data_IF_052751078451
#
_entry.id   IF_052751078451
#
_cell.length_a   1.000
_cell.length_b   1.000
_cell.length_c   1.000
_cell.angle_alpha   90.00
_cell.angle_beta   90.00
_cell.angle_gamma   90.00
#
_symmetry.space_group_name_H-M   'P 1'
#
loop_
_entity.id
_entity.type
_entity.pdbx_description
1 polymer ?
#
# COMPACT_ATOMS: atom_id res chain seq x y z
N UNK A 1 -1.14 -12.65 0.70
CA UNK A 1 -0.46 -11.98 1.51
C UNK A 1 -0.42 -10.76 1.31
N UNK A 2 -0.71 -9.23 1.89
CA UNK A 2 -0.99 -7.84 2.03
C UNK A 2 0.55 -7.74 1.86
N UNK A 3 0.66 -6.12 0.74
CA UNK A 3 1.89 -5.71 0.54
C UNK A 3 1.78 -4.36 1.27
N UNK A 4 3.39 -4.15 1.50
CA UNK A 4 3.72 -2.81 2.39
C UNK A 4 4.24 -2.26 1.46
N UNK A 5 4.61 -0.58 1.25
CA UNK A 5 5.38 0.56 0.74
C UNK A 5 6.43 1.26 2.43
N UNK A 6 7.43 1.36 1.46
CA UNK A 6 8.23 2.24 2.68
C UNK A 6 8.30 3.56 2.04
N UNK A 7 8.11 4.59 2.41
CA UNK A 7 8.72 6.00 2.07
C UNK A 7 9.80 6.36 3.75
N UNK A 8 9.88 5.43 4.16
CA UNK A 8 11.24 6.11 5.57
C UNK A 8 12.29 6.63 5.20
N UNK A 9 12.90 7.75 5.58
CA UNK A 9 14.07 7.84 5.25
C UNK A 9 15.17 7.42 5.76
N UNK A 10 15.96 7.64 5.70
CA UNK A 10 17.60 7.06 6.32
C UNK A 10 18.00 8.14 7.14
N UNK A 11 17.51 9.47 6.80
CA UNK A 11 17.98 10.84 8.01
C UNK A 11 17.45 10.73 9.42
N UNK A 12 16.05 10.69 9.84
CA UNK A 12 15.68 10.40 11.23
C UNK A 12 16.70 9.81 11.84
N UNK A 13 16.58 10.15 13.07
CA UNK A 13 17.06 9.53 14.64
C UNK A 13 15.91 8.04 15.10
N UNK A 14 16.77 7.34 15.53
CA UNK A 14 16.08 5.71 16.04
C UNK A 14 15.77 6.50 17.32
N UNK A 15 14.84 5.86 17.75
CA UNK A 15 13.94 6.45 19.10
C UNK A 15 14.67 5.71 20.12
N UNK A 16 16.02 5.09 19.83
CA UNK A 16 16.52 4.91 21.10
C UNK A 16 18.17 4.80 20.82
N UNK A 17 18.48 6.02 20.42
CA UNK A 17 19.52 6.77 19.89
C UNK A 17 20.17 7.19 21.17
N UNK A 18 19.31 7.77 22.44
CA UNK A 18 20.24 7.87 23.48
C UNK A 18 20.95 6.58 24.32
N UNK A 19 19.83 5.46 24.25
CA UNK A 19 20.27 4.22 24.53
C UNK A 19 21.58 3.31 23.95
N UNK A 20 21.46 4.02 22.58
CA UNK A 20 22.69 3.57 21.72
C UNK A 20 24.12 4.84 21.99
N UNK A 21 23.63 5.79 22.49
CA UNK A 21 24.70 6.74 22.66
C UNK A 21 25.63 6.32 24.41
N UNK A 22 24.67 6.03 24.74
CA UNK A 22 24.98 5.44 26.47
C UNK A 22 25.84 4.34 26.32
N UNK A 23 25.18 3.10 25.28
CA UNK A 23 25.99 1.78 25.58
C UNK A 23 27.36 2.33 24.65
N UNK A 24 27.45 2.84 23.66
CA UNK A 24 28.57 2.65 22.63
C UNK A 24 29.39 3.94 22.14
N UNK A 25 29.14 5.07 23.17
CA UNK A 25 29.46 6.32 22.57
C UNK A 25 31.28 6.59 23.61
N UNK A 26 31.14 5.88 24.18
CA UNK A 26 33.02 5.62 24.85
C UNK A 26 33.57 4.04 24.14
N UNK A 27 32.98 3.27 23.42
CA UNK A 27 33.43 2.33 22.63
C UNK A 27 33.84 2.44 21.15
N UNK A 28 33.00 3.23 20.62
CA UNK A 28 32.97 3.29 18.99
C UNK A 28 33.63 4.95 18.36
N UNK A 29 34.16 4.78 17.45
CA UNK A 29 34.55 6.12 17.28
C UNK A 29 33.30 6.90 16.38
N UNK A 30 33.35 8.36 16.54
CA UNK A 30 31.97 8.92 15.84
C UNK A 30 31.22 8.34 14.62
N UNK A 31 32.07 8.20 13.53
CA UNK A 31 31.95 7.26 12.62
C UNK A 31 31.26 5.86 12.55
N UNK A 32 31.69 5.06 13.20
CA UNK A 32 32.23 3.74 13.73
C UNK A 32 30.24 4.15 14.40
N UNK A 33 29.64 4.91 15.23
CA UNK A 33 28.13 5.12 15.97
C UNK A 33 26.93 5.50 14.43
N UNK A 34 27.68 6.80 13.84
CA UNK A 34 27.26 6.65 12.79
C UNK A 34 26.79 5.43 11.92
N UNK A 35 27.60 4.79 11.74
CA UNK A 35 27.21 3.78 10.33
C UNK A 35 26.60 2.72 11.68
N UNK A 36 26.31 2.44 12.79
CA UNK A 36 25.68 1.53 13.71
C UNK A 36 24.08 1.80 13.62
N UNK A 37 23.85 3.10 13.76
CA UNK A 37 22.79 4.09 13.35
C UNK A 37 21.98 3.79 12.29
N UNK A 38 22.81 4.24 10.91
CA UNK A 38 22.21 3.51 10.08
C UNK A 38 22.04 2.43 9.93
N UNK A 39 22.78 1.15 9.85
CA UNK A 39 22.88 -0.16 9.93
C UNK A 39 21.78 -0.47 10.58
N UNK A 40 21.10 -0.65 11.94
CA UNK A 40 19.80 -0.38 13.27
C UNK A 40 18.91 0.40 12.12
N UNK A 41 18.78 1.20 11.45
CA UNK A 41 17.39 2.17 10.87
C UNK A 41 17.34 1.10 9.55
N UNK A 42 18.57 0.62 9.08
CA UNK A 42 18.33 -0.36 7.72
C UNK A 42 17.25 -1.45 8.26
N UNK A 43 17.66 -1.69 9.18
CA UNK A 43 16.29 -2.83 9.95
C UNK A 43 15.16 -2.49 10.18
N UNK A 44 14.76 -1.54 10.61
CA UNK A 44 13.91 -1.14 11.69
C UNK A 44 12.58 -0.49 10.34
N UNK A 45 13.44 0.05 9.24
CA UNK A 45 12.78 0.48 7.91
C UNK A 45 12.52 -0.67 6.84
N UNK A 46 12.95 -2.10 7.08
CA UNK A 46 13.04 -2.78 5.98
C UNK A 46 13.11 -2.56 4.64
N UNK A 47 14.90 -2.20 4.48
CA UNK A 47 15.23 -1.88 3.41
C UNK A 47 15.23 -2.49 2.05
N UNK A 48 16.11 -2.25 0.93
CA UNK A 48 16.03 -3.15 0.13
C UNK A 48 16.58 -4.76 0.33
N UNK A 49 16.05 -5.62 0.15
CA UNK A 49 16.05 -7.26 0.19
C UNK A 49 15.90 -7.57 1.63
N UNK A 50 15.60 -6.78 2.68
CA UNK A 50 15.00 -7.26 3.59
C UNK A 50 14.11 -7.97 3.34
N UNK A 51 12.84 -7.40 2.86
CA UNK A 51 11.99 -8.03 2.29
C UNK A 51 11.66 -9.28 2.04
N UNK A 52 12.30 -9.68 1.49
CA UNK A 52 12.87 -10.95 0.76
C UNK A 52 13.23 -12.04 1.43
N UNK A 53 14.25 -11.44 3.04
CA UNK A 53 15.29 -12.10 4.04
C UNK A 53 13.62 -12.25 4.81
N UNK A 54 13.04 -11.58 5.24
CA UNK A 54 12.11 -11.51 5.73
C UNK A 54 10.66 -12.49 5.28
N UNK A 55 10.70 -12.48 4.18
CA UNK A 55 9.41 -13.06 3.36
C UNK A 55 8.16 -12.04 3.17
N UNK A 56 8.24 -10.98 3.28
CA UNK A 56 7.18 -10.07 3.47
C UNK A 56 7.25 -9.66 2.02
N UNK A 57 6.09 -9.23 1.71
CA UNK A 57 5.85 -8.66 0.23
C UNK A 57 5.96 -7.00 0.37
N UNK A 58 6.81 -6.85 -0.28
CA UNK A 58 6.91 -5.21 -1.01
C UNK A 58 6.51 -4.76 -1.77
N UNK A 59 6.00 -3.49 -2.12
CA UNK A 59 6.02 -2.69 -3.40
C UNK A 59 7.10 -2.52 -4.53
N UNK A 60 8.34 -2.35 -3.43
CA UNK A 60 9.53 -1.74 -4.20
C UNK A 60 10.56 -2.67 -5.19
N UNK A 61 9.55 -3.50 -5.47
CA UNK A 61 10.34 -4.50 -6.74
C UNK A 61 10.55 -5.79 -6.13
N UNK A 62 10.20 -6.53 -4.64
CA UNK A 62 10.53 -7.77 -4.21
C UNK A 62 9.13 -8.39 -3.99
N UNK A 63 8.25 -8.57 -4.71
CA UNK A 63 7.69 -9.49 -4.49
C UNK A 63 8.19 -10.80 -4.11
N UNK A 64 9.34 -11.00 -3.55
CA UNK A 64 9.49 -12.81 -3.35
C UNK A 64 10.59 -12.84 -4.45
N UNK A 65 11.40 -12.20 -5.48
CA UNK A 65 12.42 -12.10 -6.01
C UNK A 65 12.67 -12.11 -7.60
N UNK A 66 11.93 -11.58 -8.18
CA UNK A 66 12.01 -11.41 -9.55
C UNK A 66 12.17 -10.28 -9.88
N UNK A 67 12.86 -9.65 -11.19
CA UNK A 67 13.71 -8.80 -11.88
C UNK A 67 12.88 -7.29 -12.02
N UNK A 68 13.03 -6.21 -11.79
CA UNK A 68 12.06 -5.37 -12.20
C UNK A 68 11.95 -5.65 -14.06
N UNK A 69 10.76 -6.21 -14.42
CA UNK A 69 10.28 -6.08 -15.74
C UNK A 69 10.07 -4.71 -16.25
N UNK A 70 10.31 -4.29 -17.57
CA UNK A 70 10.08 -3.32 -18.29
C UNK A 70 8.42 -2.23 -17.61
N UNK A 71 7.92 -3.83 -17.81
CA UNK A 71 5.97 -3.13 -17.34
C UNK A 71 6.27 -3.18 -15.61
N UNK A 72 6.87 -3.29 -14.82
CA UNK A 72 7.28 -3.00 -13.47
C UNK A 72 7.42 -1.41 -13.29
N UNK A 73 8.83 -0.47 -14.01
CA UNK A 73 9.32 0.21 -14.57
C UNK A 73 8.38 1.30 -14.96
N UNK A 74 7.68 0.69 -16.13
CA UNK A 74 6.32 1.74 -16.81
C UNK A 74 5.26 1.53 -15.29
N UNK A 75 4.79 0.95 -15.27
CA UNK A 75 3.49 0.95 -14.05
C UNK A 75 4.32 1.78 -12.85
N UNK A 76 5.40 1.96 -12.56
CA UNK A 76 5.90 2.54 -11.39
C UNK A 76 6.21 4.02 -11.68
N UNK A 77 5.91 4.49 -12.92
CA UNK A 77 5.82 5.95 -13.21
C UNK A 77 4.38 6.51 -13.52
N UNK A 78 3.72 5.38 -12.46
CA UNK A 78 2.31 6.34 -12.06
C UNK A 78 2.52 6.88 -10.87
N UNK A 79 3.23 6.27 -10.16
CA UNK A 79 3.58 6.83 -8.54
C UNK A 79 4.87 7.14 -8.49
N UNK A 80 5.64 7.60 -9.06
CA UNK A 80 6.84 8.46 -9.11
C UNK A 80 6.04 9.59 -9.10
N UNK A 81 7.47 11.17 -8.79
CA UNK A 81 6.78 12.48 -9.30
C UNK A 81 7.01 12.36 -10.82
N UNK A 82 6.70 14.03 -11.22
CA UNK A 82 6.32 13.74 -12.35
C UNK A 82 7.91 14.38 -12.92
N UNK A 83 8.72 14.07 -13.94
CA UNK A 83 10.07 13.87 -14.54
C UNK A 83 11.08 13.03 -13.77
N UNK A 84 10.74 12.38 -12.68
CA UNK A 84 11.86 10.97 -12.03
C UNK A 84 11.96 10.16 -12.99
N UNK A 85 12.57 9.00 -13.22
CA UNK A 85 12.56 7.74 -13.84
C UNK A 85 13.75 6.88 -13.21
N UNK A 86 13.28 5.77 -12.46
CA UNK A 86 14.17 4.95 -11.70
C UNK A 86 13.83 3.50 -12.81
N UNK A 87 15.33 3.28 -13.05
CA UNK A 87 15.63 1.97 -13.93
C UNK A 87 15.71 0.82 -12.91
N UNK A 88 16.23 1.06 -11.77
CA UNK A 88 16.99 -0.07 -10.62
C UNK A 88 15.59 -0.65 -9.70
N UNK A 89 14.78 -0.13 -9.77
CA UNK A 89 13.04 -0.55 -8.55
C UNK A 89 13.36 0.13 -7.39
N UNK A 90 14.17 1.13 -7.17
CA UNK A 90 14.45 1.78 -5.73
C UNK A 90 13.24 2.49 -5.73
N UNK A 91 11.94 2.16 -5.91
CA UNK A 91 10.98 2.81 -5.83
C UNK A 91 10.90 4.30 -4.53
N UNK A 92 11.00 3.42 -3.17
CA UNK A 92 11.67 4.31 -2.25
C UNK A 92 12.50 5.21 -2.15
N UNK A 93 13.25 5.36 -2.83
CA UNK A 93 14.20 6.02 -2.72
C UNK A 93 14.24 7.47 -3.73
N UNK A 94 12.92 7.39 -4.46
CA UNK A 94 12.75 8.05 -5.54
C UNK A 94 10.76 8.69 -4.87
N UNK A 95 10.67 8.43 -3.74
CA UNK A 95 9.26 8.65 -3.44
C UNK A 95 9.28 10.13 -2.24
N UNK A 96 8.68 10.83 -2.33
CA UNK A 96 8.59 12.34 -1.71
C UNK A 96 7.65 12.60 -0.75
N UNK A 97 6.36 11.63 -1.24
CA UNK A 97 5.25 11.77 -0.66
C UNK A 97 4.51 10.26 -0.69
N UNK A 98 3.58 9.57 0.05
CA UNK A 98 2.49 8.63 0.01
C UNK A 98 1.97 8.88 -1.76
N UNK A 99 2.03 8.09 -2.35
CA UNK A 99 1.42 7.68 -3.51
C UNK A 99 -0.22 7.61 -3.73
N UNK A 100 -0.95 8.47 -4.65
CA UNK A 100 -2.43 8.17 -4.92
C UNK A 100 -3.32 6.73 -4.27
N UNK A 101 -4.12 6.47 -3.02
CA UNK A 101 -4.52 5.75 -2.91
C UNK A 101 -5.10 4.82 -3.99
N UNK A 102 -5.02 5.19 -5.03
CA UNK A 102 -5.64 3.79 -6.12
C UNK A 102 -5.20 2.98 -6.60
N UNK A 103 -3.50 3.50 -6.68
CA UNK A 103 -2.10 2.81 -7.13
C UNK A 103 -2.15 1.69 -6.13
N UNK A 104 -1.91 2.34 -4.92
CA UNK A 104 -1.73 1.51 -3.71
C UNK A 104 -2.96 0.50 -3.26
N UNK A 105 -4.37 0.77 -3.57
CA UNK A 105 -4.94 -0.08 -3.39
C UNK A 105 -4.27 -1.16 -4.70
N UNK A 106 -4.92 -0.75 -6.11
CA UNK A 106 -4.35 -2.05 -7.07
C UNK A 106 -2.94 -3.15 -6.57
N UNK A 107 -2.32 -2.31 -5.55
CA UNK A 107 -0.66 -2.85 -5.68
C UNK A 107 -1.43 -4.57 -4.43
N UNK A 108 -2.70 -3.87 -4.05
CA UNK A 108 -2.44 -4.32 -2.54
C UNK A 108 -1.80 -4.14 -1.53
N UNK A 109 -1.23 -2.85 -1.37
CA UNK A 109 -0.40 -2.46 -0.46
C UNK A 109 -1.21 -1.58 0.79
N UNK A 110 -1.44 -2.93 2.00
CA UNK A 110 -2.12 -2.48 3.02
C UNK A 110 -1.51 -1.34 3.99
N UNK A 111 -0.01 -1.90 4.20
CA UNK A 111 0.62 -0.96 4.98
C UNK A 111 1.76 -0.20 3.90
N UNK A 112 1.86 1.00 4.79
CA UNK A 112 3.05 2.15 4.99
C UNK A 112 3.70 2.63 5.46
N UNK A 113 4.84 2.58 5.51
CA UNK A 113 6.00 2.89 6.82
C UNK A 113 6.50 4.47 6.38
N UNK A 114 6.28 5.27 7.12
CA UNK A 114 6.87 6.27 6.94
C UNK A 114 7.59 6.70 8.13
N UNK A 115 8.43 7.81 8.18
CA UNK A 115 8.97 8.80 8.91
C UNK A 115 8.25 9.96 9.77
N UNK A 116 8.89 10.57 11.01
CA UNK A 116 8.21 11.47 11.62
C UNK A 116 8.52 12.99 11.70
N UNK A 117 9.84 12.71 10.03
CA UNK A 117 10.49 14.11 9.69
C UNK A 117 10.01 14.86 9.16
N UNK A 118 8.36 15.01 8.39
CA UNK A 118 7.88 15.96 8.29
C UNK A 118 6.68 16.61 9.32
N UNK A 119 6.57 15.85 10.43
CA UNK A 119 5.39 16.00 11.36
C UNK A 119 5.74 17.13 11.98
N UNK A 120 4.50 18.03 13.13
CA UNK A 120 5.27 19.12 13.62
C UNK A 120 4.67 19.19 15.32
N UNK A 121 4.97 20.04 15.87
CA UNK A 121 4.79 20.15 17.51
C UNK A 121 4.33 21.37 16.66
N UNK A 122 2.74 21.93 17.28
CA UNK A 122 2.56 23.62 17.23
C UNK A 122 1.54 23.88 18.40
N UNK A 123 2.16 25.25 18.80
CA UNK A 123 1.24 25.67 20.30
C UNK A 123 -0.20 25.52 19.59
N UNK A 124 -1.50 24.63 20.43
CA UNK A 124 -2.41 25.08 19.96
C UNK A 124 -3.93 25.49 20.94
N UNK A 125 -3.37 26.18 21.34
CA UNK A 125 -3.53 27.42 22.86
C UNK A 125 -3.28 27.16 24.31
N UNK A 126 -3.58 27.96 24.94
CA UNK A 126 -3.69 27.28 26.40
C UNK A 126 -2.28 27.01 26.96
N UNK A 127 -1.27 27.51 26.46
CA UNK A 127 0.22 26.93 26.57
C UNK A 127 0.57 25.56 26.08
N UNK A 128 -0.42 24.78 25.73
CA UNK A 128 -0.44 23.12 24.96
C UNK A 128 -0.15 23.14 23.86
N UNK A 129 0.78 22.52 23.80
CA UNK A 129 1.51 21.76 22.92
C UNK A 129 1.16 20.71 22.09
N UNK A 130 0.48 20.40 21.05
CA UNK A 130 0.28 19.01 20.41
C UNK A 130 0.79 18.68 19.45
N UNK A 131 0.96 17.65 18.87
CA UNK A 131 1.93 16.85 17.85
C UNK A 131 0.96 16.87 16.50
N UNK A 132 1.50 17.27 15.39
CA UNK A 132 0.16 16.68 14.33
C UNK A 132 1.08 16.07 13.46
N UNK A 133 -0.12 14.92 12.45
CA UNK A 133 0.72 13.91 11.53
C UNK A 133 0.58 14.69 10.40
N UNK A 134 1.15 14.73 9.25
CA UNK A 134 1.23 15.57 8.42
C UNK A 134 1.29 14.77 7.23
N UNK A 135 1.19 14.18 7.03
CA UNK A 135 1.53 12.68 6.01
C UNK A 135 0.46 12.87 4.77
N UNK A 136 -0.69 13.03 5.16
CA UNK A 136 -2.10 13.06 4.47
C UNK A 136 -2.68 14.32 4.16
N UNK A 137 -2.43 14.78 3.77
CA UNK A 137 -3.04 16.41 3.78
C UNK A 137 -4.05 16.57 3.16
N UNK A 138 -5.11 17.02 3.09
CA UNK A 138 -6.06 17.35 2.47
C UNK A 138 -6.65 18.51 1.54
N UNK A 139 -7.42 18.76 0.87
CA UNK A 139 -7.84 20.17 0.22
C UNK A 139 -9.51 20.18 -0.06
N UNK A 140 -10.34 21.13 1.10
CA UNK A 140 -11.85 20.83 1.14
C UNK A 140 -12.65 22.20 0.04
N UNK A 141 -12.81 22.49 -0.99
CA UNK A 141 -13.80 23.83 -1.59
C UNK A 141 -15.16 23.48 -1.30
N UNK A 142 -15.82 24.68 -1.99
CA UNK A 142 -17.39 24.80 -0.94
C UNK A 142 -17.76 23.53 -1.40
N UNK A 143 -18.79 22.90 -0.66
CA UNK A 143 -19.62 22.00 -0.71
C UNK A 143 -18.73 20.74 -0.18
N UNK A 144 -17.47 20.53 -0.48
CA UNK A 144 -16.83 19.21 -0.50
C UNK A 144 -17.01 19.29 0.90
N UNK A 145 -17.29 17.85 1.62
CA UNK A 145 -16.78 16.86 2.83
C UNK A 145 -15.85 15.87 2.69
N UNK A 146 -15.19 15.63 3.77
CA UNK A 146 -14.69 14.54 3.87
C UNK A 146 -14.49 13.90 5.62
N UNK A 147 -14.64 12.78 5.29
CA UNK A 147 -15.05 11.97 6.80
C UNK A 147 -13.79 11.35 7.09
N UNK A 148 -13.28 11.28 8.25
CA UNK A 148 -12.13 10.77 8.80
C UNK A 148 -12.30 9.14 8.97
N UNK A 149 -11.62 8.76 7.74
CA UNK A 149 -11.56 7.55 8.35
C UNK A 149 -11.81 6.52 9.65
N UNK A 150 -10.85 6.90 10.63
CA UNK A 150 -10.95 6.25 11.66
C UNK A 150 -10.51 7.23 12.78
N UNK A 151 -11.26 7.20 13.75
CA UNK A 151 -11.54 7.77 14.55
C UNK A 151 -11.15 6.99 15.79
N UNK A 152 -10.21 7.67 16.58
CA UNK A 152 -9.63 6.84 18.00
C UNK A 152 -10.18 7.00 19.10
N UNK A 153 -10.69 6.22 20.16
CA UNK A 153 -11.02 6.34 21.45
C UNK A 153 -10.43 7.42 21.80
N UNK A 154 -10.95 8.48 22.00
CA UNK A 154 -10.12 9.23 23.00
C UNK A 154 -11.46 10.91 23.36
N UNK A 155 -10.92 10.85 24.76
CA UNK A 155 -12.01 11.61 25.29
C UNK A 155 -11.25 13.28 25.22
N UNK A 156 -11.95 14.15 23.88
CA UNK A 156 -11.29 14.97 23.42
C UNK A 156 -12.48 16.17 23.65
N UNK A 157 -12.15 17.48 23.79
CA UNK A 157 -12.62 18.98 24.27
C UNK A 157 -12.59 19.87 23.16
N UNK A 158 -11.43 19.38 22.45
CA UNK A 158 -11.56 20.54 20.82
C UNK A 158 -10.45 19.81 19.80
N UNK A 159 -10.93 19.73 18.72
CA UNK A 159 -9.94 19.46 17.17
C UNK A 159 -9.00 20.93 17.24
N UNK A 160 -7.78 21.02 17.09
CA UNK A 160 -7.01 21.60 16.37
C UNK A 160 -6.51 20.88 15.00
N UNK A 161 -5.98 21.72 14.13
CA UNK A 161 -5.73 21.85 12.59
C UNK A 161 -4.47 22.37 12.53
N UNK A 162 -3.33 21.79 11.31
CA UNK A 162 -2.57 22.64 11.34
C UNK A 162 -3.24 22.64 10.11
N UNK A 163 -2.73 24.02 9.09
CA UNK A 163 -4.16 24.79 7.67
C UNK A 163 -3.85 25.91 7.76
N UNK A 164 -3.89 25.87 6.15
CA UNK A 164 -3.71 27.55 5.37
C UNK A 164 -5.12 27.26 4.77
N UNK A 165 -5.40 28.30 4.52
CA UNK A 165 -6.97 29.46 3.20
C UNK A 165 -8.25 29.35 4.82
N UNK A 166 -9.74 29.61 4.41
CA UNK A 166 -10.62 29.66 5.08
C UNK A 166 -11.15 28.84 5.23
N UNK A 167 -11.23 28.80 7.22
CA UNK A 167 -11.32 27.36 7.72
C UNK A 167 -13.39 27.09 7.82
N UNK A 168 -13.80 25.89 7.20
CA UNK A 168 -14.90 25.12 7.28
C UNK A 168 -15.86 25.11 8.62
N UNK A 169 -16.73 23.45 8.76
CA UNK A 169 -16.95 23.58 10.27
C UNK A 169 -16.43 22.10 10.26
N UNK A 170 -16.70 21.42 11.34
CA UNK A 170 -16.64 19.76 11.82
C UNK A 170 -18.29 19.72 12.49
N UNK A 171 -18.28 18.55 11.90
CA UNK A 171 -19.17 17.60 12.51
C UNK A 171 -19.03 16.64 13.29
N UNK A 172 -19.18 16.71 14.64
CA UNK A 172 -18.68 15.88 15.70
C UNK A 172 -19.96 14.55 15.62
N UNK A 173 -20.36 13.06 15.11
CA UNK A 173 -20.65 12.58 16.31
C UNK A 173 -20.03 11.63 17.32
N UNK A 174 -20.60 11.81 18.21
CA UNK A 174 -19.82 11.28 19.95
C UNK A 174 -20.77 9.83 20.01
N UNK A 175 -19.68 9.17 20.81
CA UNK A 175 -20.50 7.79 21.03
C UNK A 175 -21.33 7.81 22.04
N UNK A 176 -21.92 8.56 22.45
CA UNK A 176 -23.01 9.05 23.25
C UNK A 176 -24.93 9.26 22.42
N UNK A 177 -24.30 9.46 21.33
CA UNK A 177 -24.92 9.78 19.91
C UNK A 177 -25.82 10.67 19.71
N UNK A 178 -25.32 12.11 20.70
CA UNK A 178 -25.23 13.23 19.92
C UNK A 178 -24.32 13.64 18.67
N UNK A 179 -25.04 14.94 17.90
CA UNK A 179 -24.33 14.99 16.81
C UNK A 179 -24.02 17.05 17.12
N UNK A 180 -22.97 17.13 16.64
CA UNK A 180 -22.55 18.64 17.32
C UNK A 180 -21.58 19.12 15.82
N UNK A 181 -22.45 20.49 15.35
CA UNK A 181 -21.86 21.04 13.79
C UNK A 181 -20.76 22.50 14.98
N UNK A 182 -19.67 22.41 14.79
CA UNK A 182 -18.85 23.23 15.41
C UNK A 182 -18.29 23.88 14.44
N UNK A 183 -18.02 25.62 14.13
CA UNK A 183 -17.31 26.39 13.46
C UNK A 183 -15.76 26.15 13.23
N UNK A 184 -15.17 25.73 12.85
CA UNK A 184 -13.90 25.85 12.96
C UNK A 184 -12.77 27.24 12.62
N UNK A 185 -11.85 27.93 13.95
CA UNK A 185 -12.03 29.20 13.85
C UNK A 185 -10.20 29.69 14.04
N UNK A 186 -9.36 30.23 13.41
CA UNK A 186 -7.88 30.63 13.38
C UNK A 186 -7.78 30.91 14.81
N UNK A 187 -6.91 30.33 15.47
CA UNK A 187 -5.88 30.70 16.73
C UNK A 187 -4.79 31.22 16.16
N UNK A 188 -4.22 31.29 15.46
CA UNK A 188 -3.23 31.40 15.30
C UNK A 188 -2.06 31.35 14.59
N UNK A 189 -1.20 31.05 14.06
CA UNK A 189 0.58 30.85 13.46
C UNK A 189 0.18 29.67 12.88
N UNK A 190 -0.91 29.06 11.99
CA UNK A 190 -1.57 28.46 10.85
C UNK A 190 -1.87 27.38 11.39
N UNK A 191 -2.63 27.65 12.88
CA UNK A 191 -3.79 26.95 13.76
C UNK A 191 -4.68 27.11 13.53
N UNK A 192 -5.79 25.86 12.84
CA UNK A 192 -7.22 26.27 13.42
C UNK A 192 -8.12 25.51 14.17
N UNK A 193 -8.91 25.71 15.28
CA UNK A 193 -9.39 25.34 16.37
C UNK A 193 -11.00 25.33 16.08
N UNK A 194 -11.78 24.06 16.24
CA UNK A 194 -12.97 23.73 16.82
C UNK A 194 -13.27 23.15 17.88
N UNK A 195 -13.78 24.23 19.03
CA UNK A 195 -13.82 23.29 20.28
C UNK A 195 -15.35 22.85 20.60
N UNK A 196 -15.18 22.08 21.49
CA UNK A 196 -16.45 21.50 22.17
C UNK A 196 -17.66 22.25 22.48
N UNK A 197 -19.42 21.94 22.60
CA UNK A 197 -19.57 23.15 23.05
C UNK A 197 -19.64 22.83 24.82
N UNK A 198 -19.95 24.16 25.05
CA UNK A 198 -20.17 24.10 26.79
C UNK A 198 -20.75 23.46 27.78
N UNK A 199 -22.26 22.90 27.04
CA UNK A 199 -22.78 22.03 27.40
C UNK A 199 -22.39 20.75 27.59
N UNK A 200 -20.77 20.35 26.62
CA UNK A 200 -20.10 19.18 26.85
C UNK A 200 -19.10 18.85 27.78
N UNK A 201 -18.82 19.74 28.05
CA UNK A 201 -17.29 20.29 29.02
C UNK A 201 -17.98 20.51 30.52
N UNK A 202 -18.84 21.14 30.56
CA UNK A 202 -19.27 21.32 31.74
C UNK A 202 -20.27 19.99 32.33
N UNK A 203 -19.91 19.53 33.28
CA UNK A 203 -20.84 17.96 33.87
C UNK A 203 -20.05 16.53 33.37
N UNK A 204 -19.18 16.14 33.82
CA UNK A 204 -19.48 14.75 33.94
C UNK A 204 -19.70 13.43 33.13
N UNK A 205 -19.35 13.28 31.94
CA UNK A 205 -19.52 12.74 30.88
C UNK A 205 -18.31 12.39 30.15
N UNK A 206 -17.28 11.55 30.86
CA UNK A 206 -15.92 11.23 29.62
C UNK A 206 -16.54 10.53 28.43
N UNK A 207 -17.36 9.94 28.13
CA UNK A 207 -18.18 8.98 27.35
C UNK A 207 -18.82 9.77 26.19
N UNK A 208 -19.07 11.37 26.76
CA UNK A 208 -19.82 12.17 25.78
C UNK A 208 -19.18 12.67 25.02
N UNK A 209 -17.96 13.06 25.18
CA UNK A 209 -16.74 14.04 24.66
C UNK A 209 -15.89 13.25 23.61
N UNK A 210 -16.27 11.63 23.70
CA UNK A 210 -14.93 11.24 22.85
C UNK A 210 -15.73 10.92 21.42
N UNK A 211 -15.75 11.17 20.25
CA UNK A 211 -15.94 11.39 18.96
C UNK A 211 -15.95 10.11 18.85
N UNK A 212 -17.03 9.43 17.89
CA UNK A 212 -17.35 7.95 17.24
C UNK A 212 -16.89 8.23 15.37
N UNK A 213 -17.40 9.75 15.07
CA UNK A 213 -17.63 9.95 13.65
C UNK A 213 -16.87 11.44 13.39
N UNK A 214 -16.20 11.70 12.58
CA UNK A 214 -15.40 13.27 12.19
C UNK A 214 -15.57 13.27 11.24
N UNK A 215 -16.94 14.56 10.63
CA UNK A 215 -16.78 14.90 9.23
C UNK A 215 -16.40 16.18 8.98
N UNK A 216 -15.17 16.62 8.20
CA UNK A 216 -14.87 17.79 8.09
C UNK A 216 -15.69 18.63 6.46
N UNK A 217 -15.91 19.62 6.55
CA UNK A 217 -17.00 20.56 5.33
C UNK A 217 -16.10 21.90 5.38
N UNK A 218 -15.88 21.97 4.06
CA UNK A 218 -15.20 22.70 3.36
C UNK A 218 -16.08 24.35 3.32
N UNK A 219 -15.24 25.47 3.80
CA UNK A 219 -15.89 26.31 3.74
C UNK A 219 -17.13 27.15 2.90
N UNK A 220 -17.81 28.03 2.87
CA UNK A 220 -18.39 28.59 2.36
C UNK A 220 -18.00 29.23 0.49
N UNK A 221 -17.00 29.32 0.78
CA UNK A 221 -16.71 30.59 -0.07
C UNK A 221 -14.55 30.16 0.29
N UNK A 222 -13.53 29.73 -1.23
CA UNK A 222 -12.58 29.88 -1.05
C UNK A 222 -12.21 27.85 -0.41
N UNK A 223 -11.25 27.94 0.11
CA UNK A 223 -10.60 26.50 -0.11
C UNK A 223 -10.18 26.32 1.45
N UNK A 224 -10.10 25.20 2.25
CA UNK A 224 -9.50 25.08 3.55
C UNK A 224 -8.26 23.98 3.25
N UNK A 225 -6.93 24.15 3.46
CA UNK A 225 -5.78 23.01 3.08
C UNK A 225 -5.81 22.51 4.38
N UNK A 226 -6.08 21.45 5.15
CA UNK A 226 -5.84 21.23 5.73
C UNK A 226 -4.30 19.57 6.33
N UNK A 227 -3.16 20.52 6.57
CA UNK A 227 -1.85 19.82 6.82
C UNK A 227 -2.02 18.27 7.71
N UNK A 228 -2.97 18.68 9.00
CA UNK A 228 -2.66 17.88 9.65
C UNK A 228 -3.56 18.09 11.13
N UNK A 229 -4.74 16.70 11.78
CA UNK A 229 -5.66 17.32 12.62
C UNK A 229 -5.20 16.23 13.90
N UNK A 230 -5.96 16.88 15.02
CA UNK A 230 -5.38 16.56 16.47
C UNK A 230 -6.68 16.86 17.61
N UNK A 231 -7.07 15.52 17.74
CA UNK A 231 -8.02 15.85 19.17
C UNK A 231 -7.00 16.38 20.28
N UNK A 232 -7.44 17.19 21.35
CA UNK A 232 -7.38 17.76 22.29
C UNK A 232 -7.99 17.44 23.56
N UNK A 233 -7.25 17.18 24.73
CA UNK A 233 -8.22 17.34 25.56
C UNK A 233 -7.28 18.42 26.66
N UNK A 234 -7.73 19.95 26.66
CA UNK A 234 -7.73 20.62 27.52
C UNK A 234 -7.84 20.26 28.98
N UNK A 235 -8.29 19.57 29.49
CA UNK A 235 -8.45 19.78 30.58
C UNK A 235 -7.19 18.96 31.67
N UNK A 236 -6.54 17.86 30.88
CA UNK A 236 -4.80 17.36 31.35
C UNK A 236 -4.01 17.94 30.23
N UNK A 237 -4.13 18.63 29.34
CA UNK A 237 -3.20 18.74 27.75
C UNK A 237 -2.71 17.54 27.61
N UNK A 238 -3.78 16.50 27.10
CA UNK A 238 -3.29 15.27 26.19
C UNK A 238 -3.84 15.66 24.77
N UNK A 239 -3.14 14.49 24.16
CA UNK A 239 -3.66 14.90 22.85
C UNK A 239 -3.44 13.64 22.24
N UNK A 240 -4.60 13.34 20.69
CA UNK A 240 -4.38 12.42 20.33
C UNK A 240 -4.36 12.74 18.41
N UNK A 241 -3.01 12.48 17.65
CA UNK A 241 -3.45 12.84 16.00
C UNK A 241 -4.13 12.04 15.46
N UNK A 242 -4.76 12.78 14.41
CA UNK A 242 -5.72 11.50 13.28
C UNK A 242 -5.08 11.97 12.13
N UNK A 243 -5.40 11.26 11.52
CA UNK A 243 -4.81 10.34 10.00
C UNK A 243 -6.03 11.15 9.42
N UNK A 244 -5.47 11.89 8.10
CA UNK A 244 -6.54 12.22 7.19
C UNK A 244 -6.84 11.52 6.15
N UNK A 245 -6.61 10.76 5.20
CA UNK A 245 -6.80 9.61 4.31
C UNK A 245 -7.58 8.74 5.02
N UNK A 246 -7.64 7.65 3.98
CA UNK A 246 -8.10 6.36 4.53
C UNK A 246 -7.65 5.39 4.98
N UNK A 247 -6.77 6.41 5.68
CA UNK A 247 -5.58 5.11 6.63
C UNK A 247 -6.04 4.96 8.18
N UNK A 248 -5.39 4.28 8.94
CA UNK A 248 -5.22 3.94 10.27
C UNK A 248 -3.75 4.17 10.80
N UNK A 249 -3.50 4.95 11.59
CA UNK A 249 -2.32 5.05 12.41
C UNK A 249 -2.15 3.55 12.97
N UNK A 250 -1.47 2.55 13.10
CA UNK A 250 -1.53 1.62 13.92
C UNK A 250 0.04 1.15 14.78
N UNK A 251 1.26 1.77 14.42
CA UNK A 251 2.10 2.33 15.36
C UNK A 251 3.13 3.47 15.04
N UNK A 252 3.49 4.03 16.25
CA UNK A 252 4.24 5.30 15.98
C UNK A 252 5.44 5.38 17.18
N UNK A 253 6.26 4.81 16.08
CA UNK A 253 8.10 4.55 17.39
C UNK A 253 9.17 5.61 17.04
N UNK A 254 9.78 4.52 16.11
CA UNK A 254 10.99 5.14 15.22
C UNK A 254 10.41 5.66 13.87
N UNK A 255 9.07 4.82 13.40
CA UNK A 255 8.63 4.48 12.45
C UNK A 255 6.81 5.14 13.11
N UNK A 256 6.26 5.32 11.63
CA UNK A 256 4.85 5.23 11.39
C UNK A 256 4.56 4.22 10.12
N UNK A 257 3.19 3.55 11.14
CA UNK A 257 2.80 2.52 10.23
C UNK A 257 1.35 2.87 10.11
N UNK A 258 1.49 3.06 9.33
CA UNK A 258 -0.72 3.24 8.56
C UNK A 258 -1.07 1.56 7.94
N UNK A 259 -2.22 1.61 8.33
CA UNK A 259 -3.07 0.39 7.77
C UNK A 259 -3.96 0.82 6.54
N UNK A 260 -3.67 0.93 5.38
CA UNK A 260 -4.96 1.56 4.18
C UNK A 260 -6.17 0.40 4.74
N UNK A 261 -7.52 1.10 4.99
CA UNK A 261 -8.76 0.75 5.04
C UNK A 261 -9.42 0.45 4.19
N UNK A 262 -9.05 1.09 2.91
CA UNK A 262 -9.83 0.78 1.61
C UNK A 262 -9.19 -0.14 0.33
N UNK A 263 -7.80 -0.92 0.98
CA UNK A 263 -7.01 -1.61 0.00
C UNK A 263 -7.62 -2.01 -0.44
N UNK A 264 -7.64 -2.52 -1.81
CA UNK A 264 -8.08 -3.67 -2.77
C UNK A 264 -7.74 -5.14 -2.35
N UNK A 265 -8.18 -6.38 -2.15
CA UNK A 265 -7.91 -7.49 -2.06
C UNK A 265 -6.65 -7.83 -3.04
N UNK A 266 -6.10 -8.72 -2.41
CA UNK A 266 -4.81 -9.34 -4.13
C UNK A 266 -5.48 -9.96 -5.17
N UNK A 267 -6.78 -10.19 -4.97
CA UNK A 267 -7.68 -11.23 -6.11
C UNK A 267 -8.49 -10.68 -5.72
N UNK A 268 -9.77 -9.38 -6.85
CA UNK A 268 -10.64 -9.10 -7.38
C UNK A 268 -11.41 -9.17 -8.85
N UNK A 269 -12.18 -8.96 -8.15
CA UNK A 269 -13.50 -8.73 -10.02
C UNK A 269 -13.78 -7.32 -9.84
N UNK A 270 -13.70 -7.58 -11.69
CA UNK A 270 -14.09 -6.27 -12.01
C UNK A 270 -15.36 -6.15 -13.04
N UNK A 271 -16.31 -5.37 -13.21
CA UNK A 271 -17.73 -5.87 -14.17
C UNK A 271 -17.27 -4.85 -15.52
N UNK A 272 -15.96 -3.84 -15.59
CA UNK A 272 -15.73 -3.88 -16.74
C UNK A 272 -14.51 -3.55 -17.33
N UNK A 273 -14.44 -3.80 -18.73
CA UNK A 273 -12.85 -3.64 -19.19
C UNK A 273 -12.62 -2.92 -20.58
N UNK A 274 -11.69 -2.95 -20.94
CA UNK A 274 -11.06 -1.77 -21.75
C UNK A 274 -10.05 -2.63 -22.69
N UNK A 275 -9.78 -2.69 -23.80
CA UNK A 275 -8.73 -3.05 -24.59
C UNK A 275 -7.47 -1.98 -25.24
N UNK A 276 -6.45 -2.19 -24.90
CA UNK A 276 -5.39 -1.76 -25.70
C UNK A 276 -4.86 -2.64 -26.32
N UNK A 277 -4.29 -2.10 -27.57
CA UNK A 277 -3.44 -2.90 -28.54
C UNK A 277 -2.00 -2.36 -28.41
N UNK A 278 -1.26 -1.75 -27.65
CA UNK A 278 0.04 -1.49 -27.68
C UNK A 278 0.23 -1.07 -26.04
N UNK A 279 1.35 -1.57 -25.11
CA UNK A 279 1.28 -1.14 -23.88
C UNK A 279 1.98 0.27 -23.32
N UNK A 280 2.20 1.17 -24.59
CA UNK A 280 2.28 2.46 -24.52
C UNK A 280 0.89 3.08 -24.16
N UNK A 281 0.00 2.64 -24.78
CA UNK A 281 -1.57 3.33 -24.78
C UNK A 281 -2.38 2.58 -23.09
N UNK A 282 -1.87 1.68 -22.24
CA UNK A 282 -2.47 1.05 -20.52
C UNK A 282 -2.50 2.04 -19.55
N UNK A 283 -1.14 2.55 -19.47
CA UNK A 283 -1.03 3.72 -18.27
C UNK A 283 -2.23 4.82 -18.32
N UNK A 284 -1.46 5.46 -19.76
CA UNK A 284 -2.15 7.04 -20.37
C UNK A 284 -4.29 6.52 -19.70
N UNK A 285 -4.26 5.26 -20.19
CA UNK A 285 -5.68 5.08 -20.51
C UNK A 285 -6.25 4.78 -18.71
N UNK A 286 -5.68 4.32 -17.73
CA UNK A 286 -5.58 4.23 -16.23
C UNK A 286 -5.75 5.79 -15.32
N UNK A 287 -4.75 6.74 -16.64
CA UNK A 287 -4.83 8.11 -15.93
C UNK A 287 -5.95 9.43 -16.28
N UNK A 288 -7.29 8.70 -17.11
CA UNK A 288 -8.26 9.51 -17.15
C UNK A 288 -8.95 9.94 -15.74
N UNK A 289 -9.96 10.95 -15.93
CA UNK A 289 -10.50 11.02 -14.58
C UNK A 289 -11.87 10.39 -14.52
N UNK A 290 -12.35 9.60 -15.57
CA UNK A 290 -13.31 8.59 -15.61
C UNK A 290 -12.98 7.38 -15.47
N UNK A 291 -11.90 6.85 -14.86
CA UNK A 291 -11.16 5.50 -14.97
C UNK A 291 -10.70 5.21 -13.40
N UNK A 292 -11.64 4.38 -12.74
CA UNK A 292 -11.50 3.99 -11.69
C UNK A 292 -11.00 2.30 -11.49
N UNK A 293 -9.70 2.11 -10.84
CA UNK A 293 -9.04 0.78 -10.63
C UNK A 293 -10.12 -0.39 -10.34
N UNK A 294 -11.19 0.40 -9.25
CA UNK A 294 -12.44 -0.64 -8.74
C UNK A 294 -13.18 -0.98 -9.67
N UNK A 295 -13.64 -0.48 -10.80
CA UNK A 295 -14.76 -0.65 -12.12
C UNK A 295 -14.21 -1.39 -13.12
N UNK A 296 -13.06 -0.56 -13.72
CA UNK A 296 -12.65 -1.26 -14.95
C UNK A 296 -11.21 -1.57 -14.65
N UNK A 297 -10.93 -2.93 -15.82
CA UNK A 297 -9.71 -3.50 -16.22
C UNK A 297 -9.33 -2.70 -17.45
N UNK A 298 -7.78 -2.57 -17.79
CA UNK A 298 -7.63 -2.30 -18.78
C UNK A 298 -6.68 -3.33 -19.58
N UNK A 299 -6.45 -3.87 -20.57
CA UNK A 299 -6.02 -5.32 -20.95
C UNK A 299 -5.33 -4.84 -21.94
N UNK A 300 -4.04 -5.55 -22.16
CA UNK A 300 -3.01 -5.22 -23.32
C UNK A 300 -3.63 -6.27 -24.43
N UNK A 301 -3.90 -5.74 -25.46
CA UNK A 301 -4.38 -7.07 -26.36
C UNK A 301 -5.04 -6.40 -27.33
N UNK A 302 -5.92 -7.30 -28.30
CA UNK A 302 -7.54 -6.90 -28.53
C UNK A 302 -8.51 -8.07 -28.01
N UNK A 303 -9.89 -7.10 -27.93
CA UNK A 303 -10.90 -7.70 -28.19
C UNK A 303 -11.84 -6.92 -28.01
N UNK A 304 -12.90 -7.48 -27.11
CA UNK A 304 -14.15 -6.40 -27.04
C UNK A 304 -14.36 -5.56 -25.81
N UNK A 305 -14.38 -4.22 -25.87
CA UNK A 305 -14.69 -3.74 -24.63
C UNK A 305 -15.95 -3.89 -24.14
N UNK A 306 -15.88 -3.97 -22.53
CA UNK A 306 -17.11 -4.54 -22.01
C UNK A 306 -17.45 -3.33 -20.91
N UNK A 307 -18.70 -3.15 -20.97
CA UNK A 307 -19.55 -2.45 -19.47
C UNK A 307 -20.26 -3.26 -19.44
N UNK A 308 -19.80 -4.19 -17.74
CA UNK A 308 -20.32 -4.83 -17.48
C UNK A 308 -21.50 -3.59 -15.81
N UNK A 309 -22.81 -4.52 -15.41
CA UNK A 309 -23.28 -4.13 -14.07
C UNK A 309 -22.93 -4.07 -12.61
N UNK A 310 -22.54 -3.47 -11.61
CA UNK A 310 -21.84 -4.17 -10.66
C UNK A 310 -22.44 -5.11 -10.08
N UNK A 311 -22.14 -6.28 -9.24
CA UNK A 311 -22.26 -7.18 -9.06
C UNK A 311 -21.74 -7.46 -7.22
N UNK A 312 -22.71 -7.05 -6.11
CA UNK A 312 -22.59 -6.40 -4.70
C UNK A 312 -22.46 -8.10 -3.94
N UNK A 313 -23.02 -9.10 -4.83
CA UNK A 313 -22.18 -10.15 -4.00
C UNK A 313 -21.46 -10.92 -5.04
N UNK A 314 -20.70 -10.20 -5.79
CA UNK A 314 -18.94 -11.15 -6.44
C UNK A 314 -18.30 -10.81 -5.62
N UNK A 315 -17.68 -12.03 -5.58
CA UNK A 315 -16.33 -12.38 -4.68
C UNK A 315 -15.56 -13.30 -5.34
N UNK A 316 -14.01 -12.88 -4.72
CA UNK A 316 -12.84 -13.71 -5.60
C UNK A 316 -12.15 -13.64 -4.28
N UNK A 317 -11.86 -14.97 -3.53
CA UNK A 317 -10.93 -15.58 -2.60
C UNK A 317 -10.25 -16.68 -3.05
N UNK A 318 -8.55 -16.60 -2.69
CA UNK A 318 -7.64 -16.78 -2.61
C UNK A 318 -7.68 -18.16 -2.01
N UNK A 319 -8.15 -19.41 -2.27
CA UNK A 319 -7.69 -20.55 -2.00
C UNK A 319 -6.54 -21.18 -1.31
N UNK A 320 -5.57 -20.80 -2.42
CA UNK A 320 -4.08 -21.43 -2.21
C UNK A 320 -2.98 -20.49 -3.19
N UNK A 321 -1.69 -19.98 -2.21
CA UNK A 321 -0.92 -19.31 -2.29
C UNK A 321 0.08 -19.35 -2.52
N UNK A 322 0.98 -19.77 -3.52
CA UNK A 322 2.08 -20.70 -3.47
C UNK A 322 3.34 -20.07 -4.47
N UNK A 323 4.29 -19.71 -4.74
CA UNK A 323 5.31 -19.15 -5.85
C UNK A 323 4.81 -19.72 -7.04
N UNK A 324 4.93 -21.26 -7.28
CA UNK A 324 4.13 -21.85 -8.15
C UNK A 324 2.83 -22.24 -8.77
N UNK A 325 1.92 -21.59 -7.44
CA UNK A 325 0.30 -21.92 -8.04
C UNK A 325 0.01 -21.08 -7.00
N UNK A 326 -0.89 -20.19 -7.60
CA UNK A 326 -2.27 -19.72 -6.99
C UNK A 326 -3.83 -19.95 -7.60
N UNK A 327 -4.28 -20.30 -6.75
CA UNK A 327 -5.95 -21.16 -7.29
C UNK A 327 -6.80 -19.79 -6.18
N UNK A 328 -7.64 -19.40 -7.26
CA UNK A 328 -8.83 -18.72 -6.47
C UNK A 328 -9.93 -18.70 -6.92
N UNK A 329 -10.74 -18.58 -6.06
CA UNK A 329 -12.22 -19.10 -5.99
C UNK A 329 -13.38 -17.68 -6.45
N UNK A 330 -13.92 -17.64 -7.39
CA UNK A 330 -14.69 -16.67 -7.96
C UNK A 330 -16.29 -17.21 -8.13
N UNK A 331 -17.12 -15.89 -7.60
CA UNK A 331 -18.67 -16.29 -7.85
C UNK A 331 -19.09 -14.65 -8.41
N UNK A 332 -19.75 -14.63 -9.29
CA UNK A 332 -20.51 -13.77 -9.71
C UNK A 332 -21.82 -13.68 -10.97
N UNK A 333 -22.63 -12.99 -10.94
CA UNK A 333 -24.42 -13.18 -11.64
C UNK A 333 -23.96 -13.05 -13.07
N UNK A 334 -22.81 -11.90 -12.85
CA UNK A 334 -22.30 -11.27 -14.53
C UNK A 334 -20.82 -11.73 -14.65
N UNK A 335 -20.75 -11.29 -16.49
CA UNK A 335 -19.83 -10.92 -16.16
C UNK A 335 -18.05 -10.49 -15.49
N UNK A 336 -17.24 -11.10 -15.09
CA UNK A 336 -16.97 -10.36 -14.64
C UNK A 336 -14.90 -10.68 -15.42
N UNK A 337 -14.04 -9.63 -15.50
CA UNK A 337 -12.54 -9.84 -15.13
C UNK A 337 -11.82 -9.97 -13.73
N UNK A 338 -11.38 -11.37 -13.51
CA UNK A 338 -10.85 -11.40 -12.33
C UNK A 338 -9.28 -10.89 -12.43
N UNK A 339 -8.77 -10.00 -11.57
CA UNK A 339 -7.28 -9.53 -11.56
C UNK A 339 -6.75 -10.14 -10.40
N UNK A 340 -5.87 -10.55 -10.46
CA UNK A 340 -4.35 -10.81 -9.47
C UNK A 340 -3.13 -10.28 -9.17
N UNK A 341 -3.28 -8.95 -8.29
CA UNK A 341 -2.17 -8.61 -8.11
C UNK A 341 -0.97 -8.73 -8.03
N UNK A 342 -0.71 -9.86 -8.81
CA UNK A 342 1.14 -10.60 -8.98
C UNK A 342 1.18 -10.10 -10.63
N UNK A 343 2.61 -9.69 -10.46
CA UNK A 343 3.02 -9.95 -11.79
C UNK A 343 2.88 -10.70 -13.11
N UNK A 344 2.38 -10.10 -14.10
CA UNK A 344 2.39 -10.94 -15.39
C UNK A 344 3.68 -10.86 -15.44
N UNK A 345 4.14 -12.59 -15.75
CA UNK A 345 5.75 -12.87 -16.31
C UNK A 345 5.47 -13.98 -17.50
N UNK A 346 6.41 -13.81 -18.06
CA UNK A 346 6.46 -14.80 -19.38
C UNK A 346 6.71 -16.77 -18.42
N UNK A 347 5.44 -17.37 -18.79
CA UNK A 347 5.58 -18.32 -18.26
C UNK A 347 4.22 -18.98 -17.22
N UNK A 348 4.15 -18.44 -16.58
CA UNK A 348 2.63 -18.06 -16.46
C UNK A 348 1.46 -19.26 -17.21
N UNK A 349 0.21 -19.65 -16.51
CA UNK A 349 -0.84 -20.29 -17.03
C UNK A 349 -1.86 -20.60 -16.61
N UNK A 350 -2.83 -20.36 -16.99
CA UNK A 350 -4.27 -19.75 -16.42
C UNK A 350 -5.44 -20.79 -16.97
N UNK A 351 -5.96 -21.47 -15.71
CA UNK A 351 -7.21 -22.47 -16.21
C UNK A 351 -8.67 -22.01 -15.44
N UNK A 352 -8.91 -22.03 -16.24
CA UNK A 352 -10.78 -22.39 -15.09
C UNK A 352 -10.89 -23.17 -15.42
N UNK A 353 -11.81 -23.89 -14.36
CA UNK A 353 -12.58 -24.62 -14.53
C UNK A 353 -12.02 -26.17 -15.20
N UNK A 354 -10.80 -26.36 -15.01
CA UNK A 354 -9.77 -27.40 -15.74
C UNK A 354 -9.20 -27.33 -17.27
N UNK A 355 -9.58 -25.57 -17.57
CA UNK A 355 -9.93 -25.81 -19.12
C UNK A 355 -8.44 -24.94 -19.29
N UNK A 356 -7.62 -24.81 -20.30
CA UNK A 356 -7.01 -23.24 -20.52
C UNK A 356 -7.54 -22.57 -20.78
N UNK A 357 -7.29 -21.31 -20.33
CA UNK A 357 -7.62 -19.88 -20.42
C UNK A 357 -6.65 -19.04 -21.04
N UNK A 358 -7.11 -17.97 -21.21
CA UNK A 358 -5.67 -17.18 -22.13
C UNK A 358 -5.47 -16.03 -20.86
N UNK A 359 -4.68 -15.87 -20.64
CA UNK A 359 -3.92 -15.28 -19.91
C UNK A 359 -3.20 -13.99 -19.81
N UNK A 360 -4.49 -12.62 -19.50
CA UNK A 360 -4.37 -11.28 -19.95
C UNK A 360 -2.99 -10.41 -19.29
N UNK A 361 -2.68 -9.51 -19.67
CA UNK A 361 -1.93 -8.82 -19.14
C UNK A 361 -2.86 -7.56 -18.16
N UNK A 362 -3.43 -6.93 -17.57
CA UNK A 362 -4.11 -6.43 -16.99
C UNK A 362 -3.27 -4.91 -16.31
N UNK A 363 -4.03 -3.65 -16.50
CA UNK A 363 -3.07 -2.44 -15.60
C UNK A 363 -1.93 -2.38 -15.87
N UNK A 364 -1.15 -2.90 -17.12
CA UNK A 364 0.29 -2.65 -17.20
C UNK A 364 0.69 -3.60 -16.44
N UNK A 365 0.79 -4.56 -15.48
CA UNK A 365 1.36 -5.25 -14.36
C UNK A 365 0.74 -6.67 -13.93
N UNK A 366 -0.34 -6.49 -14.37
CA UNK A 366 -1.14 -7.98 -13.38
C UNK A 366 -1.46 -8.92 -14.41
N UNK A 367 -1.73 -9.81 -13.89
CA UNK A 367 -2.36 -11.09 -14.43
C UNK A 367 -3.99 -10.79 -13.83
N UNK A 368 -5.05 -11.44 -15.70
CA UNK A 368 -6.18 -11.31 -15.65
C UNK A 368 -6.93 -12.55 -16.13
N UNK A 369 -7.86 -12.66 -16.01
CA UNK A 369 -8.75 -13.72 -16.96
C UNK A 369 -10.40 -12.88 -17.05
N UNK A 370 -10.66 -13.19 -18.26
CA UNK A 370 -12.16 -12.85 -18.09
C UNK A 370 -13.04 -14.09 -17.83
N UNK A 371 -14.06 -14.50 -16.69
CA UNK A 371 -14.73 -15.49 -16.79
C UNK A 371 -16.24 -14.81 -17.37
N UNK A 372 -16.83 -15.81 -17.17
CA UNK A 372 -18.12 -15.65 -17.61
C UNK A 372 -19.47 -15.58 -16.32
N UNK A 373 -20.03 -15.22 -16.33
CA UNK A 373 -21.04 -15.21 -14.62
C UNK A 373 -21.24 -17.23 -14.57
N UNK A 374 -21.20 -17.29 -13.03
CA UNK A 374 -21.29 -18.59 -12.71
C UNK A 374 -19.98 -18.09 -11.25
N UNK A 375 -19.89 -19.72 -10.92
CA UNK A 375 -19.20 -19.62 -9.80
C UNK A 375 -18.01 -20.54 -10.56
N UNK A 376 -16.51 -19.92 -10.50
CA UNK A 376 -15.39 -20.37 -11.35
C UNK A 376 -14.36 -21.02 -10.62
N UNK A 377 -13.52 -21.83 -10.61
CA UNK A 377 -11.82 -22.37 -10.14
C UNK A 377 -10.71 -22.03 -10.91
N UNK A 378 -10.45 -20.45 -10.67
CA UNK A 378 -9.41 -20.30 -11.40
C UNK A 378 -7.75 -20.66 -10.65
N UNK A 379 -7.09 -21.40 -11.80
CA UNK A 379 -5.93 -21.87 -11.27
C UNK A 379 -4.51 -21.07 -12.10
N UNK A 380 -3.92 -20.41 -11.94
CA UNK A 380 -2.86 -19.75 -12.15
C UNK A 380 -1.72 -20.29 -11.68
N UNK A 381 -0.87 -21.12 -13.22
CA UNK A 381 0.05 -22.15 -12.78
C UNK A 381 1.59 -21.45 -13.48
N UNK A 382 2.85 -21.78 -12.92
CA UNK A 382 3.79 -20.93 -13.15
C UNK A 382 4.44 -22.61 -13.89
N UNK A 383 4.83 -22.31 -15.12
CA UNK A 383 5.35 -23.44 -15.99
C UNK A 383 6.39 -23.31 -17.03
N UNK A 384 7.25 -22.78 -16.63
CA UNK A 384 8.40 -22.04 -17.82
C UNK A 384 8.98 -23.12 -18.45
N UNK A 385 8.76 -22.52 -20.25
CA UNK A 385 9.42 -23.93 -20.98
C UNK A 385 11.19 -23.58 -20.77
N UNK A 386 11.34 -22.91 -20.14
CA UNK A 386 13.21 -22.97 -19.54
C UNK A 386 13.74 -24.37 -19.02
N UNK A 387 12.44 -24.40 -17.40
CA UNK A 387 12.75 -25.62 -16.83
C UNK A 387 12.73 -26.74 -17.39
N UNK A 388 11.57 -26.79 -18.26
CA UNK A 388 11.43 -28.06 -19.10
C UNK A 388 12.72 -28.64 -19.65
N UNK A 389 14.00 -27.79 -20.13
CA UNK A 389 14.80 -27.76 -21.45
C UNK A 389 15.56 -28.46 -20.42
N UNK A 390 15.68 -27.40 -19.00
CA UNK A 390 16.89 -27.77 -17.69
C UNK A 390 16.93 -28.95 -17.79
N UNK A 391 15.54 -29.55 -17.21
CA UNK A 391 15.48 -30.89 -16.99
C UNK A 391 15.89 -31.69 -17.96
N UNK A 392 15.29 -31.84 -19.46
CA UNK A 392 15.93 -32.48 -20.74
C UNK A 392 17.46 -32.50 -20.63
N UNK A 393 18.07 -31.44 -20.41
CA UNK A 393 19.53 -30.98 -20.59
C UNK A 393 20.65 -31.83 -19.38
N UNK A 394 20.06 -31.94 -18.20
CA UNK A 394 20.46 -32.75 -17.46
C UNK A 394 19.96 -34.39 -17.48
N UNK A 395 19.28 -34.26 -18.00
CA UNK A 395 18.78 -36.27 -17.54
C UNK A 395 19.37 -36.87 -19.30
N UNK A 396 19.93 -36.07 -20.32
CA UNK A 396 20.70 -36.31 -21.21
C UNK A 396 22.01 -36.73 -20.82
N UNK A 397 22.75 -34.98 -20.05
CA UNK A 397 23.87 -35.25 -19.47
C UNK A 397 24.16 -36.27 -18.54
N UNK A 398 23.49 -36.68 -17.67
CA UNK A 398 23.23 -37.65 -16.59
C UNK A 398 23.72 -39.26 -17.21
N UNK A 399 22.49 -39.50 -18.41
CA UNK A 399 22.63 -40.46 -19.00
C UNK A 399 24.12 -40.50 -19.79
N UNK A 400 24.44 -39.64 -20.46
CA UNK A 400 26.11 -39.32 -21.04
C UNK A 400 26.74 -39.93 -20.45
N UNK A 401 26.73 -39.25 -18.54
CA UNK A 401 27.68 -39.60 -17.73
C UNK A 401 27.80 -40.83 -17.36
N UNK A 402 26.65 -42.02 -17.16
CA UNK A 402 26.17 -43.19 -17.49
C UNK A 402 27.07 -44.10 -18.24
N UNK A 403 26.78 -43.41 -19.03
CA UNK A 403 27.41 -44.34 -20.52
C UNK A 403 28.33 -44.18 -20.66
N UNK A 404 29.59 -43.24 -20.19
CA UNK A 404 30.83 -43.38 -20.36
C UNK A 404 31.55 -43.65 -19.20
N UNK A 405 30.55 -43.91 -17.65
CA UNK A 405 31.15 -44.94 -16.79
C UNK A 405 31.07 -46.21 -17.02
N UNK A 406 30.12 -46.51 -17.74
CA UNK A 406 29.57 -47.76 -17.81
C UNK A 406 31.07 -48.61 -18.88
N UNK A 407 30.92 -47.87 -19.78
CA UNK A 407 32.32 -48.00 -20.74
C UNK A 407 33.53 -48.04 -20.09
N UNK A 408 34.25 -47.06 -19.57
CA UNK A 408 35.24 -47.26 -18.45
C UNK A 408 35.45 -48.82 -17.70
N UNK A 409 34.20 -48.69 -17.24
CA UNK A 409 33.92 -50.27 -16.41
C UNK A 409 34.18 -51.16 -17.27
N UNK A 410 33.68 -51.47 -18.33
CA UNK A 410 34.16 -52.45 -19.64
C UNK A 410 35.55 -52.84 -19.92
N UNK A 411 35.94 -51.62 -19.92
CA UNK A 411 37.35 -51.35 -20.63
C UNK A 411 38.63 -51.76 -19.27
N UNK A 412 38.16 -51.14 -18.41
CA UNK A 412 38.87 -51.61 -16.92
C UNK A 412 38.88 -53.59 -16.75
N UNK A 413 37.56 -53.92 -17.02
CA UNK A 413 37.39 -55.11 -16.84
C UNK A 413 37.69 -56.59 -17.77
N UNK A 414 38.04 -55.15 -18.97
CA UNK A 414 38.75 -55.96 -20.33
C UNK A 414 40.49 -56.38 -20.22
N UNK A 415 40.73 -54.81 -19.41
CA UNK A 415 42.41 -55.08 -19.36
C UNK A 415 42.51 -56.09 -18.38
N UNK A 416 41.71 -56.02 -16.92
CA UNK A 416 41.90 -57.01 -15.66
C UNK A 416 41.99 -58.55 -16.15
N UNK A 417 41.25 -58.90 -17.31
CA UNK A 417 41.42 -60.44 -17.67
C UNK A 417 42.57 -60.50 -18.90
N UNK A 418 43.40 -59.70 -19.28
CA UNK A 418 44.78 -59.74 -20.46
C UNK A 418 45.60 -60.24 -19.24
#
# INVERSE_FOLDING_TARGET
PDRFLSLSDIFFDVGDQGEIDTIYGDQLSPEAQYDYTIAIKQKEIIAPNLPLSFGLASVDGFDGGILPLNSYSQFVQLVLPPETQTTDGRLREHLTAVPPAPWLDLTNSRYIITDKVGDVWQEVGFSLTAFFDLEFPIELGPSDSFEIAYTPTFTATALAFVSEGEPGRVEVYTQAGDVWELAAFAAGSGVVRAGWPASATMRQIAEQAAPARLILHGPEQGVWQIHGATLINEADGTFQPLVLGNYRLIHSGDVKIYENLDVLPRAFLLPSWAWQPEQTAVLPAMQTPEFDVRETAVFLGSGEDHKGDFDPDATATIARYEPEQVVVQTSSSQPQALLLSDASYPGWKVMVDGKPAELLQADGLFRGVLLPAGEHEVVFQFAPQSYRLGLMITAVGLGLLALLGFALLLLLRLDARR
#
